data_IF_595374541467
#
_entry.id   IF_595374541467
#
_cell.length_a   1.000
_cell.length_b   1.000
_cell.length_c   1.000
_cell.angle_alpha   90.00
_cell.angle_beta   90.00
_cell.angle_gamma   90.00
#
_symmetry.space_group_name_H-M   'P 1'
#
loop_
_entity.id
_entity.type
_entity.pdbx_description
1 polymer ?
#
# COMPACT_ATOMS: atom_id res chain seq x y z
N UNK A 1 43.19 28.19 41.88
CA UNK A 1 43.28 27.70 40.20
C UNK A 1 42.17 26.66 40.07
N UNK A 2 40.84 26.81 40.81
CA UNK A 2 40.14 25.84 40.46
C UNK A 2 38.56 26.48 40.16
N UNK A 3 38.46 27.87 40.34
CA UNK A 3 36.96 28.25 40.01
C UNK A 3 36.62 28.46 38.51
N UNK A 4 37.24 28.56 38.03
CA UNK A 4 37.11 28.24 36.00
C UNK A 4 36.91 26.79 35.41
N UNK A 5 36.93 25.95 36.30
CA UNK A 5 36.91 24.64 36.00
C UNK A 5 35.89 24.18 36.17
N UNK A 6 34.64 24.79 37.46
CA UNK A 6 33.79 24.29 37.42
C UNK A 6 32.35 25.09 36.75
N UNK A 7 32.61 26.45 36.04
CA UNK A 7 31.45 27.23 35.40
C UNK A 7 32.00 26.66 33.90
N UNK A 8 32.88 26.14 33.11
CA UNK A 8 33.19 25.26 32.04
C UNK A 8 32.49 23.89 32.21
N UNK A 9 31.98 23.61 33.02
CA UNK A 9 30.97 22.24 33.65
C UNK A 9 29.54 22.50 33.01
N UNK A 10 29.51 23.50 34.05
CA UNK A 10 27.90 23.74 33.96
C UNK A 10 27.37 24.24 32.67
N UNK A 11 28.48 24.96 31.88
CA UNK A 11 28.04 25.27 30.44
C UNK A 11 27.79 23.97 29.26
N UNK A 12 28.94 23.16 29.76
CA UNK A 12 29.01 22.15 28.95
C UNK A 12 27.62 21.04 29.40
N UNK A 13 27.30 20.97 30.40
CA UNK A 13 25.94 20.44 30.87
C UNK A 13 24.93 20.86 30.42
N UNK A 14 24.38 22.12 30.64
CA UNK A 14 23.47 22.91 29.78
C UNK A 14 23.71 22.96 28.37
N UNK A 15 24.92 22.82 27.35
CA UNK A 15 24.56 22.97 25.80
C UNK A 15 24.66 21.31 25.71
N UNK A 16 25.09 20.43 26.36
CA UNK A 16 23.86 18.95 26.50
C UNK A 16 23.00 18.65 26.73
N UNK A 17 22.26 19.36 27.09
CA UNK A 17 20.44 19.17 27.52
C UNK A 17 19.57 19.85 26.51
N UNK A 18 19.81 21.55 26.31
CA UNK A 18 19.38 21.58 25.22
C UNK A 18 19.82 20.88 23.88
N UNK A 19 20.95 20.15 23.52
CA UNK A 19 20.87 19.67 22.42
C UNK A 19 20.14 18.11 22.27
N UNK A 20 19.86 17.40 23.28
CA UNK A 20 19.12 16.29 23.86
C UNK A 20 17.33 17.04 23.61
N UNK A 21 17.65 18.38 24.20
CA UNK A 21 15.69 18.48 23.97
C UNK A 21 15.20 19.10 22.83
N UNK A 22 16.41 19.47 22.00
CA UNK A 22 15.95 19.80 20.54
C UNK A 22 16.02 18.42 19.95
N UNK A 23 16.69 17.32 20.10
CA UNK A 23 16.76 16.11 19.19
C UNK A 23 15.36 15.22 19.84
N UNK A 24 14.91 15.62 21.07
CA UNK A 24 13.47 15.05 21.22
C UNK A 24 12.43 15.96 20.52
N UNK A 25 12.48 17.04 20.44
CA UNK A 25 11.35 18.05 19.42
C UNK A 25 11.11 17.15 18.41
N UNK A 26 12.27 16.73 17.78
CA UNK A 26 12.35 16.52 16.23
C UNK A 26 10.97 15.73 16.02
N UNK A 27 11.12 13.86 16.76
CA UNK A 27 10.74 12.85 16.87
C UNK A 27 9.15 13.40 16.88
N UNK A 28 8.34 14.29 17.98
CA UNK A 28 6.88 14.64 17.75
C UNK A 28 6.24 15.09 16.39
N UNK A 29 7.37 15.60 15.49
CA UNK A 29 6.92 15.80 14.11
C UNK A 29 6.63 14.85 12.92
N UNK A 30 7.17 13.02 13.47
CA UNK A 30 7.12 12.14 12.45
C UNK A 30 5.92 11.62 12.42
N UNK A 31 4.77 11.85 12.78
CA UNK A 31 3.71 11.19 12.72
C UNK A 31 2.74 11.70 10.98
N UNK A 32 2.77 9.74 10.68
CA UNK A 32 2.16 10.43 9.21
C UNK A 32 1.03 11.17 9.36
N UNK A 33 0.78 12.27 8.06
CA UNK A 33 -0.31 13.07 8.32
C UNK A 33 -1.85 12.08 7.96
N UNK A 34 -3.16 12.17 8.41
CA UNK A 34 -4.07 11.78 8.14
C UNK A 34 -4.57 11.81 6.69
N UNK A 35 -5.15 11.05 5.15
CA UNK A 35 -5.48 11.46 4.19
C UNK A 35 -6.50 11.93 4.83
N UNK A 36 -6.97 13.41 4.44
CA UNK A 36 -8.49 13.97 4.59
C UNK A 36 -8.95 13.51 3.39
N UNK A 37 -10.51 13.55 4.21
CA UNK A 37 -11.59 13.18 3.42
C UNK A 37 -11.77 14.19 2.05
N UNK A 38 -11.13 15.21 1.90
CA UNK A 38 -11.04 15.75 0.31
C UNK A 38 -9.84 15.15 -0.42
N UNK A 39 -8.94 15.29 0.15
CA UNK A 39 -7.85 13.33 -0.74
C UNK A 39 -8.41 12.49 -1.00
N UNK A 40 -9.10 11.87 -0.50
CA UNK A 40 -10.06 10.38 -0.24
C UNK A 40 -10.70 10.44 -1.84
N UNK A 41 -11.77 11.21 -1.71
CA UNK A 41 -12.90 12.06 -2.57
C UNK A 41 -11.85 12.24 -4.24
N UNK A 42 -10.82 13.06 -4.51
CA UNK A 42 -10.21 13.55 -5.18
C UNK A 42 -9.22 12.25 -5.87
N UNK A 43 -8.94 11.07 -4.67
CA UNK A 43 -8.57 9.87 -5.41
C UNK A 43 -9.18 9.17 -5.79
N UNK A 44 -10.82 8.95 -5.68
CA UNK A 44 -11.77 8.41 -5.83
C UNK A 44 -12.14 8.53 -7.70
N UNK A 45 -12.17 9.81 -7.81
CA UNK A 45 -12.78 10.45 -8.97
C UNK A 45 -11.30 10.49 -9.85
N UNK A 46 -10.15 10.32 -9.48
CA UNK A 46 -8.86 9.81 -10.37
C UNK A 46 -9.15 8.36 -10.66
N UNK A 47 -9.68 7.56 -10.17
CA UNK A 47 -9.70 6.01 -9.75
C UNK A 47 -11.09 6.16 -11.06
N UNK A 48 -12.10 6.62 -11.06
CA UNK A 48 -13.17 6.23 -11.66
C UNK A 48 -12.81 6.53 -13.12
N UNK A 49 -11.90 8.13 -13.00
CA UNK A 49 -11.21 8.55 -14.92
C UNK A 49 -10.84 7.39 -15.16
N UNK A 50 -9.69 6.87 -14.56
CA UNK A 50 -8.41 5.91 -14.93
C UNK A 50 -9.25 5.05 -15.23
N UNK A 51 -9.96 4.18 -14.91
CA UNK A 51 -11.15 2.88 -15.13
C UNK A 51 -11.81 3.44 -16.04
N UNK A 52 -12.22 4.48 -16.61
CA UNK A 52 -12.61 4.94 -17.89
C UNK A 52 -12.10 5.21 -19.10
N UNK A 53 -10.96 5.92 -19.07
CA UNK A 53 -10.03 6.36 -20.10
C UNK A 53 -9.41 5.06 -20.49
N UNK A 54 -8.39 4.43 -19.20
CA UNK A 54 -7.47 3.70 -19.50
C UNK A 54 -7.61 2.38 -20.84
N UNK A 55 -6.40 2.46 -21.57
CA UNK A 55 -6.32 1.28 -22.85
C UNK A 55 -6.73 -0.24 -22.25
N UNK A 56 -6.67 -0.23 -21.06
CA UNK A 56 -6.92 -1.60 -20.68
C UNK A 56 -8.18 -1.67 -19.60
N UNK A 57 -9.16 -0.90 -20.15
CA UNK A 57 -11.09 -0.37 -19.72
C UNK A 57 -11.48 -1.83 -19.94
N UNK A 58 -11.34 -2.75 -20.90
CA UNK A 58 -12.40 -3.53 -21.65
C UNK A 58 -11.28 -4.83 -22.32
N UNK A 59 -10.03 -5.43 -21.49
CA UNK A 59 -9.27 -6.58 -22.16
C UNK A 59 -10.28 -7.56 -22.54
N UNK A 60 -9.67 -7.76 -23.63
CA UNK A 60 -10.42 -9.57 -24.19
C UNK A 60 -9.50 -10.43 -23.18
N UNK A 61 -9.90 -10.98 -22.44
CA UNK A 61 -9.54 -12.09 -21.59
C UNK A 61 -9.47 -13.34 -22.42
N UNK A 62 -8.26 -13.89 -22.47
CA UNK A 62 -7.88 -14.86 -23.29
C UNK A 62 -6.72 -15.74 -22.25
N UNK A 63 -7.32 -17.34 -21.83
CA UNK A 63 -6.40 -18.35 -21.55
C UNK A 63 -4.87 -18.28 -21.78
N UNK A 64 -3.91 -17.92 -21.13
CA UNK A 64 -2.59 -18.26 -21.33
C UNK A 64 -1.82 -19.33 -21.51
N UNK A 65 -2.81 -20.21 -20.38
CA UNK A 65 -2.06 -21.53 -20.07
C UNK A 65 -2.23 -23.00 -21.71
N UNK A 66 -1.57 -23.72 -21.14
CA UNK A 66 -1.18 -24.73 -21.79
C UNK A 66 -2.34 -24.97 -22.98
N UNK A 67 -2.03 -25.90 -23.72
CA UNK A 67 -3.47 -26.34 -25.06
C UNK A 67 -4.10 -27.20 -24.66
N UNK A 68 -3.29 -27.81 -23.13
CA UNK A 68 -3.98 -29.30 -22.75
C UNK A 68 -4.11 -28.45 -20.92
N UNK A 69 -4.92 -27.57 -20.31
CA UNK A 69 -4.76 -27.64 -19.30
C UNK A 69 -4.77 -29.40 -18.10
N UNK A 70 -3.86 -29.16 -17.28
CA UNK A 70 -4.31 -30.29 -16.38
C UNK A 70 -5.37 -30.08 -15.35
N UNK A 71 -6.01 -31.02 -14.67
CA UNK A 71 -6.96 -30.79 -13.65
C UNK A 71 -7.80 -31.86 -13.40
N UNK A 72 -8.33 -32.21 -12.61
CA UNK A 72 -9.17 -33.65 -12.28
C UNK A 72 -10.46 -33.22 -12.46
N UNK A 73 -11.41 -33.69 -13.21
CA UNK A 73 -13.05 -33.44 -13.29
C UNK A 73 -13.32 -34.38 -12.68
N UNK A 74 -14.71 -34.35 -12.03
CA UNK A 74 -15.09 -35.16 -10.81
C UNK A 74 -16.40 -35.42 -11.21
N UNK A 75 -17.17 -34.51 -12.34
CA UNK A 75 -18.31 -34.39 -12.85
C UNK A 75 -18.72 -33.97 -14.32
N UNK A 76 -19.29 -34.76 -15.14
CA UNK A 76 -19.78 -34.63 -16.12
C UNK A 76 -21.43 -35.16 -16.35
N UNK A 77 -21.75 -33.92 -16.91
CA UNK A 77 -23.09 -33.88 -17.48
C UNK A 77 -23.53 -33.37 -18.92
N UNK A 78 -24.48 -34.58 -19.28
CA UNK A 78 -25.17 -33.87 -20.81
C UNK A 78 -25.96 -33.65 -21.06
N UNK A 79 -26.32 -32.13 -21.67
CA UNK A 79 -27.82 -31.38 -21.51
C UNK A 79 -29.15 -32.92 -21.68
N UNK A 80 -30.33 -32.39 -21.18
CA UNK A 80 -31.00 -33.51 -21.55
C UNK A 80 -31.80 -33.42 -22.93
N UNK A 81 -32.08 -32.16 -24.06
CA UNK A 81 -32.64 -32.48 -25.00
C UNK A 81 -31.49 -32.09 -26.28
N UNK A 82 -30.35 -32.07 -25.64
CA UNK A 82 -28.78 -31.79 -26.84
C UNK A 82 -27.72 -32.56 -26.33
N UNK A 83 -27.70 -33.35 -27.05
CA UNK A 83 -26.65 -34.45 -26.90
C UNK A 83 -25.03 -33.33 -26.90
N UNK A 84 -25.09 -32.66 -28.29
CA UNK A 84 -23.77 -32.05 -28.31
C UNK A 84 -23.40 -31.07 -26.87
N UNK A 85 -24.60 -30.84 -26.01
CA UNK A 85 -23.72 -30.19 -24.92
C UNK A 85 -23.38 -30.54 -23.54
N UNK A 86 -22.34 -30.57 -23.20
CA UNK A 86 -21.69 -31.33 -22.32
C UNK A 86 -20.85 -29.89 -20.86
N UNK A 87 -21.42 -30.33 -19.96
CA UNK A 87 -20.93 -29.93 -18.31
C UNK A 87 -19.87 -30.57 -17.96
N UNK A 88 -18.98 -30.00 -17.67
CA UNK A 88 -17.44 -30.58 -16.85
C UNK A 88 -17.16 -29.63 -15.71
N UNK A 89 -17.11 -30.46 -14.50
CA UNK A 89 -16.43 -29.91 -13.35
C UNK A 89 -16.14 -30.48 -12.24
#
# INVERSE_FOLDING_TARGET
MKQVSSSNKLYKNFTFCLTALLMFYQSAFSQAVPTSAEDRLKSWEHHLKLKNESIFKDPKWRAVGPQQQGGRIEAVAVHPEDHKTIYVG
#
